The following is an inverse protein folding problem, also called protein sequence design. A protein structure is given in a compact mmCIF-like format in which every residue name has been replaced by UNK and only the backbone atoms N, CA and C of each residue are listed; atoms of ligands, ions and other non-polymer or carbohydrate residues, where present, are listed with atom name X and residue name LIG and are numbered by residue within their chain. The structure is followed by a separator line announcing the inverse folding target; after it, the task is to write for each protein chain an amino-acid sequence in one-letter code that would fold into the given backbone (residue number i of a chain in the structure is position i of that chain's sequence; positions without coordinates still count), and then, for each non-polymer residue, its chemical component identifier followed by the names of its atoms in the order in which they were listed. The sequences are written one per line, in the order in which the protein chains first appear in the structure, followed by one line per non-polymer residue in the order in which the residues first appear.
data_IF_314110609983
#
_entry.id   IF_314110609983
#
_cell.length_a   1.000
_cell.length_b   1.000
_cell.length_c   1.000
_cell.angle_alpha   90.00
_cell.angle_beta   90.00
_cell.angle_gamma   90.00
#
_symmetry.space_group_name_H-M   'P 1'
#
loop_
_entity.id
_entity.type
_entity.pdbx_description
1 polymer ?
#
# COMPACT_ATOMS: atom_id res chain seq x y z
N UNK A 1 -11.76 -19.21 -14.38
CA UNK A 1 -11.46 -17.85 -15.23
C UNK A 1 -12.09 -16.85 -14.49
N UNK A 2 -12.48 -16.49 -13.67
CA UNK A 2 -13.32 -15.29 -13.04
C UNK A 2 -12.58 -14.83 -12.21
N UNK A 3 -11.54 -13.86 -12.66
CA UNK A 3 -11.29 -12.94 -11.52
C UNK A 3 -11.68 -11.74 -11.48
N UNK A 4 -12.69 -11.57 -11.15
CA UNK A 4 -13.64 -10.63 -10.58
C UNK A 4 -14.43 -10.29 -8.93
N UNK A 5 -13.20 -11.15 -8.53
CA UNK A 5 -13.54 -10.79 -6.79
C UNK A 5 -12.23 -10.51 -6.39
N UNK A 6 -11.33 -9.82 -6.74
CA UNK A 6 -10.31 -8.78 -6.01
C UNK A 6 -10.94 -7.28 -5.95
N UNK A 7 -11.63 -8.11 -4.58
CA UNK A 7 -12.76 -7.08 -4.05
C UNK A 7 -11.91 -5.79 -3.16
N UNK A 8 -11.79 -4.65 -3.71
CA UNK A 8 -11.53 -3.64 -2.64
C UNK A 8 -12.30 -3.33 -1.49
N UNK A 9 -13.42 -3.91 -1.41
CA UNK A 9 -14.16 -3.66 -0.18
C UNK A 9 -13.64 -4.53 0.93
N UNK A 10 -12.72 -5.22 0.82
CA UNK A 10 -11.88 -6.30 2.01
C UNK A 10 -10.51 -5.50 2.14
N UNK A 11 -10.07 -4.23 1.99
CA UNK A 11 -9.02 -3.80 2.31
C UNK A 11 -9.15 -3.33 3.66
N UNK A 12 -9.01 -4.16 4.66
CA UNK A 12 -9.37 -4.01 6.02
C UNK A 12 -7.71 -4.15 6.26
N UNK A 13 -7.94 -3.32 7.61
CA UNK A 13 -5.75 -3.19 8.14
C UNK A 13 -5.79 -4.17 8.79
N UNK A 14 -6.41 -5.27 8.59
CA UNK A 14 -5.55 -6.57 9.03
C UNK A 14 -4.96 -7.15 7.72
N UNK A 15 -5.52 -7.09 6.77
CA UNK A 15 -4.92 -7.50 5.25
C UNK A 15 -3.41 -6.71 4.86
N UNK A 16 -3.99 -5.71 5.48
CA UNK A 16 -2.75 -4.46 5.05
C UNK A 16 -1.74 -4.84 6.30
N UNK A 17 -1.83 -5.15 7.08
CA UNK A 17 -0.83 -5.77 8.01
C UNK A 17 0.04 -6.92 7.89
N UNK A 18 -1.13 -8.37 7.34
CA UNK A 18 -0.51 -9.42 6.87
C UNK A 18 0.21 -9.23 5.66
N UNK A 19 0.14 -8.60 4.38
CA UNK A 19 0.72 -7.83 3.10
C UNK A 19 2.14 -7.26 4.14
N UNK A 20 2.12 -6.31 4.58
CA UNK A 20 3.35 -5.86 5.05
C UNK A 20 4.14 -6.90 5.37
N UNK A 21 3.55 -7.85 6.60
CA UNK A 21 4.02 -8.84 7.49
C UNK A 21 4.90 -10.00 6.49
N UNK A 22 4.29 -9.91 5.36
CA UNK A 22 4.85 -10.90 3.90
C UNK A 22 6.02 -10.31 3.50
N UNK A 23 6.26 -8.93 3.85
CA UNK A 23 7.45 -8.46 2.95
C UNK A 23 8.10 -8.15 4.04
N UNK A 24 8.21 -8.58 5.07
CA UNK A 24 9.31 -8.43 6.23
C UNK A 24 9.07 -7.03 6.47
N UNK A 25 7.87 -6.46 6.46
CA UNK A 25 7.94 -5.28 7.29
C UNK A 25 7.09 -5.20 8.43
N UNK A 26 7.83 -4.80 9.79
CA UNK A 26 6.50 -5.30 11.18
C UNK A 26 6.67 -3.64 11.99
N UNK A 27 4.87 -3.93 11.72
CA UNK A 27 4.19 -2.59 12.28
C UNK A 27 4.43 -2.66 13.77
N UNK A 28 5.03 -1.48 14.19
CA UNK A 28 5.15 -1.57 15.88
C UNK A 28 4.09 -0.91 16.57
N UNK A 29 3.82 0.49 15.52
CA UNK A 29 2.48 0.86 16.14
C UNK A 29 2.32 2.14 15.02
N UNK A 30 0.41 2.32 14.98
CA UNK A 30 0.12 2.73 14.34
C UNK A 30 -0.42 2.49 12.62
N UNK A 31 -1.61 2.41 12.11
CA UNK A 31 -2.18 2.17 11.16
C UNK A 31 -2.99 3.11 10.42
N UNK A 32 -2.82 4.25 10.45
CA UNK A 32 -3.10 5.60 10.41
C UNK A 32 -3.41 5.93 8.70
N UNK A 33 -5.17 6.16 8.30
CA UNK A 33 -4.99 6.00 6.60
C UNK A 33 -5.32 7.85 6.23
N UNK A 34 -4.08 7.81 5.85
CA UNK A 34 -3.95 9.62 5.25
C UNK A 34 -5.12 9.02 4.14
N UNK A 35 -5.13 10.75 4.13
CA UNK A 35 -7.10 11.49 3.11
C UNK A 35 -5.93 11.70 2.16
N UNK A 36 -6.03 10.23 1.09
CA UNK A 36 -5.63 10.28 -0.54
C UNK A 36 -6.94 9.94 -1.59
N UNK A 37 -7.27 10.87 -2.37
CA UNK A 37 -8.62 10.67 -3.35
C UNK A 37 -8.75 9.49 -4.38
N UNK A 38 -7.68 9.43 -4.92
CA UNK A 38 -6.85 8.21 -5.53
C UNK A 38 -6.64 6.73 -5.12
N UNK A 39 -5.54 6.50 -4.23
CA UNK A 39 -4.79 5.32 -3.50
C UNK A 39 -5.28 5.40 -2.33
N UNK A 40 -5.52 4.13 -1.89
CA UNK A 40 -5.00 4.03 -0.21
C UNK A 40 -3.93 4.42 0.56
N UNK A 41 -3.99 5.40 1.23
CA UNK A 41 -2.73 5.52 1.72
C UNK A 41 -2.98 5.32 3.12
N UNK A 42 -1.80 4.73 3.73
CA UNK A 42 -1.67 4.13 4.98
C UNK A 42 -0.43 4.34 5.76
N UNK A 43 -0.42 5.63 6.72
CA UNK A 43 1.13 5.72 7.50
C UNK A 43 1.03 4.71 8.93
N UNK A 44 2.34 4.24 9.16
CA UNK A 44 2.55 2.93 10.10
C UNK A 44 4.16 3.66 10.52
N UNK A 45 4.68 3.29 11.90
CA UNK A 45 5.74 2.75 12.37
C UNK A 45 6.33 1.61 12.33
N UNK A 46 7.62 1.31 12.47
CA UNK A 46 8.28 0.55 12.54
C UNK A 46 8.60 -0.24 13.76
N UNK A 47 9.53 -1.36 13.90
CA UNK A 47 9.95 -1.28 15.69
C UNK A 47 11.49 -0.51 15.78
N UNK A 48 11.50 -0.08 14.57
CA UNK A 48 12.67 1.18 14.90
C UNK A 48 12.09 2.59 15.00
N UNK A 49 11.53 2.88 14.85
CA UNK A 49 10.54 4.15 15.21
C UNK A 49 10.39 5.00 13.81
N UNK A 50 10.78 4.12 13.16
CA UNK A 50 11.22 5.01 11.28
C UNK A 50 9.80 4.52 11.10
N UNK A 51 9.23 6.02 10.38
CA UNK A 51 7.71 6.58 9.77
C UNK A 51 7.35 5.88 8.35
N UNK A 52 7.13 4.99 8.06
CA UNK A 52 7.05 4.65 6.93
C UNK A 52 5.42 5.13 6.21
N UNK A 53 5.46 5.09 5.12
CA UNK A 53 4.02 5.13 4.34
C UNK A 53 3.86 3.83 3.09
N UNK A 54 3.01 3.45 3.31
CA UNK A 54 2.21 2.03 2.05
C UNK A 54 0.97 2.93 1.28
N UNK A 55 0.93 2.74 -0.04
CA UNK A 55 0.33 2.91 -0.92
C UNK A 55 -0.28 1.83 -1.53
N UNK A 56 -1.66 1.15 -1.56
CA UNK A 56 -2.07 0.61 -2.29
C UNK A 56 -3.17 1.26 -3.22
N UNK A 57 -2.33 0.79 -4.70
CA UNK A 57 -3.10 0.99 -5.84
C UNK A 57 -3.92 0.09 -6.24
N UNK A 58 -5.47 0.45 -7.08
CA UNK A 58 -6.39 0.01 -7.47
C UNK A 58 -5.64 -0.81 -8.76
N UNK A 59 -6.58 -2.08 -8.19
CA UNK A 59 -6.03 -3.12 -9.98
C UNK A 59 -6.96 -2.55 -10.48
N UNK A 60 -6.74 -2.75 -12.22
CA UNK A 60 -6.92 -2.41 -13.74
C UNK A 60 -7.05 -1.16 -13.85
N UNK A 61 -6.82 -0.26 -12.98
CA UNK A 61 -6.10 1.43 -13.15
C UNK A 61 -5.10 1.81 -13.38
N UNK A 62 -4.55 0.86 -13.36
CA UNK A 62 -2.71 1.41 -13.12
C UNK A 62 -2.13 -0.31 -13.44
N UNK A 63 -1.64 0.16 -14.72
CA UNK A 63 -0.78 -1.00 -15.02
C UNK A 63 0.72 -1.45 -14.63
N UNK A 64 1.60 -2.45 -14.15
CA UNK A 64 2.26 -2.56 -13.34
C UNK A 64 3.31 -1.30 -13.77
N UNK A 65 3.38 -1.39 -15.37
CA UNK A 65 4.31 -0.64 -15.69
C UNK A 65 4.59 0.60 -15.73
N UNK A 66 3.18 1.18 -15.59
CA UNK A 66 2.81 2.79 -14.89
C UNK A 66 3.24 3.05 -13.54
N UNK A 67 3.04 1.77 -12.99
CA UNK A 67 3.31 1.86 -11.55
C UNK A 67 5.13 1.98 -11.34
N UNK A 68 5.31 1.72 -11.90
CA UNK A 68 7.01 1.36 -12.20
C UNK A 68 7.77 2.96 -12.66
N UNK A 69 6.87 3.48 -13.82
CA UNK A 69 7.29 4.55 -14.30
C UNK A 69 6.97 5.87 -13.13
N UNK A 70 5.95 5.57 -12.62
CA UNK A 70 5.83 6.38 -11.60
C UNK A 70 7.10 6.57 -10.49
N UNK A 71 7.19 5.44 -9.96
CA UNK A 71 8.34 4.83 -8.97
C UNK A 71 9.60 5.60 -9.41
N UNK A 72 10.30 5.13 -10.95
CA UNK A 72 11.28 5.41 -11.38
C UNK A 72 11.42 7.26 -11.45
N UNK A 73 10.37 7.72 -11.73
CA UNK A 73 10.38 9.34 -11.58
C UNK A 73 9.99 10.17 -10.41
N UNK A 74 10.17 9.60 -9.47
CA UNK A 74 9.90 9.53 -7.93
C UNK A 74 11.76 9.93 -7.41
N UNK A 75 12.79 8.90 -8.02
CA UNK A 75 14.57 9.18 -7.66
C UNK A 75 15.00 10.35 -7.85
N UNK A 76 14.27 10.92 -9.11
CA UNK A 76 14.71 12.21 -9.70
C UNK A 76 14.56 13.40 -9.16
N UNK A 77 14.14 13.54 -7.98
CA UNK A 77 14.59 15.21 -6.85
C UNK A 77 15.08 14.41 -5.44
#
# INVERSE_FOLDING_TARGET
MNDNAFTFQTLHPETIMDALFEQGIRVDSGLTPLNSYENRVYQFQDEDRRRFVVKFYRPERWSVDQIREEHQSRLNW
#
